data_IF_235476600041
#
_entry.id   IF_235476600041
#
_cell.length_a   1.000
_cell.length_b   1.000
_cell.length_c   1.000
_cell.angle_alpha   90.00
_cell.angle_beta   90.00
_cell.angle_gamma   90.00
#
_symmetry.space_group_name_H-M   'P 1'
#
loop_
_entity.id
_entity.type
_entity.pdbx_description
1 polymer ?
#
# COMPACT_ATOMS: atom_id res chain seq x y z
N UNK A 1 -19.73 -9.21 -18.75
CA UNK A 1 -20.55 -9.75 -17.55
C UNK A 1 -20.44 -8.68 -16.57
N UNK A 2 -20.90 -7.38 -16.52
CA UNK A 2 -20.60 -7.18 -14.80
C UNK A 2 -21.01 -7.84 -13.90
N UNK A 3 -20.18 -7.58 -12.79
CA UNK A 3 -20.34 -8.28 -11.47
C UNK A 3 -20.71 -6.89 -10.84
N UNK A 4 -22.39 -7.47 -10.89
CA UNK A 4 -22.86 -6.52 -9.76
C UNK A 4 -22.02 -6.28 -8.06
N UNK A 5 -21.71 -5.42 -8.06
CA UNK A 5 -20.96 -5.47 -6.45
C UNK A 5 -22.23 -5.39 -5.43
N UNK A 6 -22.47 -6.10 -4.75
CA UNK A 6 -23.97 -6.15 -3.80
C UNK A 6 -23.04 -5.72 -2.61
N UNK A 7 -23.65 -4.57 -2.34
CA UNK A 7 -23.38 -3.73 -0.98
C UNK A 7 -24.18 -4.60 0.23
N UNK A 8 -23.32 -5.50 0.43
CA UNK A 8 -23.57 -6.07 1.82
C UNK A 8 -23.07 -5.39 3.20
N UNK A 9 -23.79 -4.86 3.81
CA UNK A 9 -23.55 -4.28 5.02
C UNK A 9 -23.27 -5.12 5.95
N UNK A 10 -22.29 -5.06 6.55
CA UNK A 10 -20.84 -6.01 7.54
C UNK A 10 -21.51 -5.46 8.80
N UNK A 11 -22.05 -6.77 10.19
CA UNK A 11 -21.76 -5.93 10.81
C UNK A 11 -21.06 -5.10 11.58
N UNK A 12 -20.53 -4.06 12.67
CA UNK A 12 -20.07 -3.43 13.28
C UNK A 12 -19.30 -4.59 13.84
N UNK A 13 -17.55 -4.37 13.41
CA UNK A 13 -16.53 -5.75 14.04
C UNK A 13 -16.58 -6.64 13.30
N UNK A 14 -17.45 -7.33 12.30
CA UNK A 14 -16.96 -8.35 11.37
C UNK A 14 -15.56 -8.68 10.63
N UNK A 15 -15.16 -7.45 10.10
CA UNK A 15 -13.80 -7.55 10.07
C UNK A 15 -12.79 -7.21 11.28
N UNK A 16 -12.32 -7.72 11.97
CA UNK A 16 -10.90 -7.87 12.35
C UNK A 16 -10.40 -8.51 11.96
N UNK A 17 -9.86 -7.75 10.42
CA UNK A 17 -8.60 -7.90 9.75
C UNK A 17 -7.53 -6.57 10.95
N UNK A 18 -6.91 -7.43 11.43
CA UNK A 18 -5.28 -7.08 11.42
C UNK A 18 -5.11 -6.26 9.96
N UNK A 19 -5.07 -5.07 9.88
CA UNK A 19 -5.07 -4.33 8.92
C UNK A 19 -3.79 -4.85 8.36
N UNK A 20 -3.26 -5.99 7.54
CA UNK A 20 -1.96 -6.41 8.07
C UNK A 20 -1.27 -6.02 6.08
N UNK A 21 -2.28 -5.83 5.43
CA UNK A 21 -2.28 -5.49 4.31
C UNK A 21 -2.70 -3.77 4.31
N UNK A 22 -1.55 -2.76 3.37
CA UNK A 22 -2.00 -1.87 2.81
C UNK A 22 -1.84 -1.56 1.64
N UNK A 23 -2.45 -0.72 0.74
CA UNK A 23 -2.34 -0.40 -0.67
C UNK A 23 -2.26 0.91 -0.76
N UNK A 24 -0.85 0.83 -1.14
CA UNK A 24 -0.02 2.74 -1.34
C UNK A 24 0.22 3.01 -2.25
N UNK A 25 0.35 4.22 -2.90
CA UNK A 25 1.05 4.68 -4.16
C UNK A 25 2.33 5.11 -4.05
N UNK A 26 3.32 4.74 -4.92
CA UNK A 26 4.33 4.92 -5.17
C UNK A 26 4.72 6.69 -5.46
N UNK A 27 5.13 7.34 -4.76
CA UNK A 27 5.65 8.77 -5.26
C UNK A 27 6.57 9.22 -5.48
N UNK A 28 7.70 8.44 -5.32
CA UNK A 28 9.30 8.18 -5.35
C UNK A 28 9.65 6.98 -5.33
N UNK A 29 11.04 6.82 -5.95
CA UNK A 29 11.90 5.70 -6.30
C UNK A 29 12.86 6.17 -5.53
N UNK A 30 14.07 5.39 -4.92
CA UNK A 30 15.56 5.71 -4.87
C UNK A 30 15.86 5.67 -6.63
N UNK A 31 17.25 5.80 -7.15
CA UNK A 31 17.58 5.27 -8.44
C UNK A 31 18.34 3.82 -8.24
N UNK A 32 18.41 3.57 -6.87
CA UNK A 32 18.66 1.76 -7.17
C UNK A 32 17.53 1.07 -6.70
N UNK A 33 16.11 0.77 -7.11
CA UNK A 33 15.06 0.44 -7.08
C UNK A 33 15.06 -0.33 -8.73
N UNK A 34 14.81 -1.17 -8.64
CA UNK A 34 15.08 -2.12 -10.35
C UNK A 34 13.44 -2.65 -10.42
N UNK A 35 13.41 -2.42 -11.41
CA UNK A 35 12.52 -2.92 -12.65
C UNK A 35 11.76 -4.12 -11.63
N UNK A 36 10.42 -4.21 -11.18
CA UNK A 36 9.25 -3.74 -12.13
C UNK A 36 8.32 -2.14 -11.56
N UNK A 37 9.18 -1.87 -10.15
CA UNK A 37 8.41 -0.36 -9.29
C UNK A 37 9.06 0.92 -10.09
N UNK A 38 8.11 1.71 -10.29
CA UNK A 38 7.62 2.83 -10.64
C UNK A 38 6.99 4.04 -10.32
N UNK A 39 7.04 5.18 -10.50
CA UNK A 39 5.95 6.21 -9.57
C UNK A 39 4.91 5.96 -10.25
N UNK A 40 4.29 6.49 -9.39
CA UNK A 40 2.73 5.83 -9.73
C UNK A 40 2.21 4.60 -9.68
N UNK A 41 2.90 3.65 -8.98
CA UNK A 41 2.49 2.08 -9.24
C UNK A 41 1.49 1.98 -7.89
N UNK A 42 0.44 1.79 -8.28
CA UNK A 42 -0.23 0.79 -6.57
C UNK A 42 0.33 0.08 -6.26
N UNK A 43 0.96 -0.70 -5.14
CA UNK A 43 1.83 -1.87 -4.68
C UNK A 43 0.67 -1.92 -3.35
N UNK A 44 0.94 -3.70 -3.17
CA UNK A 44 0.62 -3.87 -1.95
C UNK A 44 1.72 -3.84 -0.90
N UNK A 45 1.66 -3.54 0.35
CA UNK A 45 2.72 -3.51 1.39
C UNK A 45 1.72 -4.43 2.70
N UNK A 46 3.11 -4.55 3.56
CA UNK A 46 2.16 -5.02 4.96
C UNK A 46 2.41 -3.71 5.71
N UNK A 47 1.54 -3.61 6.38
CA UNK A 47 1.11 -2.29 7.47
C UNK A 47 2.28 -1.53 7.91
N UNK A 48 2.65 -2.49 9.09
CA UNK A 48 4.29 -3.27 9.94
C UNK A 48 5.41 -2.47 8.99
N UNK A 49 5.35 -2.39 8.08
CA UNK A 49 7.00 -2.57 6.89
C UNK A 49 6.49 -0.92 6.96
N UNK A 50 5.59 -0.18 6.81
CA UNK A 50 5.92 1.03 6.44
C UNK A 50 6.93 2.01 7.61
N UNK A 51 7.71 2.83 7.12
CA UNK A 51 8.52 3.68 8.28
C UNK A 51 7.84 5.26 7.73
N UNK A 52 7.46 5.87 8.86
CA UNK A 52 7.04 6.96 8.81
C UNK A 52 8.07 8.50 9.34
N UNK A 53 9.13 9.08 8.37
CA UNK A 53 10.04 9.91 8.95
C UNK A 53 9.34 11.60 8.13
N UNK A 54 9.78 12.35 9.32
CA UNK A 54 9.68 13.78 9.63
C UNK A 54 10.92 14.05 9.02
N UNK A 55 11.16 15.33 7.84
CA UNK A 55 11.81 15.89 7.53
C UNK A 55 11.70 17.35 7.70
N UNK A 56 10.72 17.52 8.61
CA UNK A 56 10.16 19.33 8.89
C UNK A 56 9.34 19.61 8.18
N UNK A 57 8.99 18.96 6.40
CA UNK A 57 7.75 19.71 5.84
C UNK A 57 6.56 18.65 6.24
N UNK A 58 6.68 17.98 6.88
CA UNK A 58 5.34 16.17 6.79
C UNK A 58 5.74 14.96 7.16
N UNK A 59 4.92 14.42 7.21
CA UNK A 59 5.43 12.65 7.18
C UNK A 59 5.54 12.61 5.79
N UNK A 60 6.86 11.50 5.69
CA UNK A 60 6.79 11.00 4.50
C UNK A 60 7.20 9.23 4.97
N UNK A 61 6.33 8.19 3.85
CA UNK A 61 5.96 7.19 4.29
C UNK A 61 6.98 6.38 3.04
N UNK A 62 8.30 5.86 4.04
CA UNK A 62 9.62 5.11 3.65
C UNK A 62 8.94 3.08 3.27
N UNK A 63 9.08 2.77 2.34
CA UNK A 63 8.76 1.46 2.13
C UNK A 63 10.13 1.08 1.34
N UNK A 64 10.78 -0.18 1.95
CA UNK A 64 11.97 -0.98 0.92
C UNK A 64 11.26 -1.74 0.22
N UNK A 65 11.86 -1.94 -1.34
CA UNK A 65 11.26 -2.74 -2.25
C UNK A 65 11.20 -3.99 -1.83
N UNK A 66 12.09 -4.58 -1.39
CA UNK A 66 12.14 -6.48 -0.75
C UNK A 66 10.94 -6.85 0.29
N UNK A 67 9.81 -5.35 0.63
CA UNK A 67 8.80 -5.33 1.40
C UNK A 67 7.30 -5.19 0.52
N UNK A 68 7.51 -4.63 -1.06
CA UNK A 68 6.65 -5.07 -2.02
C UNK A 68 6.10 -6.28 -2.23
N UNK A 69 4.77 -6.83 -1.71
CA UNK A 69 4.45 -8.08 -2.32
C UNK A 69 3.84 -8.12 -3.61
N UNK A 70 3.57 -7.15 -4.34
CA UNK A 70 2.78 -6.96 -5.55
C UNK A 70 2.43 -5.76 -6.03
N UNK A 71 2.53 -5.56 -7.23
CA UNK A 71 2.38 -4.21 -7.83
C UNK A 71 0.34 -4.64 -8.14
N UNK A 72 -0.33 -3.79 -8.51
CA UNK A 72 -1.92 -3.49 -8.70
C UNK A 72 -2.12 -2.47 -9.80
N UNK A 73 -2.69 -3.54 -10.76
CA UNK A 73 -3.02 -2.87 -11.72
C UNK A 73 -4.03 -2.36 -11.90
#
# INVERSE_FOLDING_TARGET
MQEEETLIALPEGTFRAENRYERVLVEGISSDVRPPLAVGNAVVVLSHMIEEVDFGEGPVYLVLENHVLGIVE
#
